data_IF_782562304032
#
_entry.id   IF_782562304032
#
_cell.length_a   1.000
_cell.length_b   1.000
_cell.length_c   1.000
_cell.angle_alpha   90.00
_cell.angle_beta   90.00
_cell.angle_gamma   90.00
#
_symmetry.space_group_name_H-M   'P 1'
#
loop_
_entity.id
_entity.type
_entity.pdbx_description
1 polymer ?
#
# COMPACT_ATOMS: atom_id res chain seq x y z
N UNK A 1 10.15 -5.28 -25.38
CA UNK A 1 10.86 -5.69 -24.11
C UNK A 1 11.62 -4.41 -23.28
N UNK A 2 11.71 -3.22 -23.41
CA UNK A 2 11.76 -2.10 -22.49
C UNK A 2 10.91 -1.49 -21.51
N UNK A 3 10.12 -2.77 -21.06
CA UNK A 3 9.59 -2.35 -19.29
C UNK A 3 10.30 -2.40 -18.08
N UNK A 4 11.80 -2.88 -18.03
CA UNK A 4 12.08 -3.35 -16.72
C UNK A 4 12.79 -1.88 -16.77
N UNK A 5 13.44 -1.25 -17.54
CA UNK A 5 13.85 0.32 -17.43
C UNK A 5 12.88 1.59 -16.92
N UNK A 6 11.53 1.26 -17.67
CA UNK A 6 10.29 2.08 -17.49
C UNK A 6 10.28 1.90 -15.93
N UNK A 7 9.96 0.23 -15.31
CA UNK A 7 9.41 0.31 -13.96
C UNK A 7 10.24 0.91 -12.99
N UNK A 8 11.84 0.70 -13.28
CA UNK A 8 12.78 1.14 -12.53
C UNK A 8 12.33 2.34 -12.11
N UNK A 9 12.54 3.29 -13.53
CA UNK A 9 12.52 4.95 -13.56
C UNK A 9 11.18 4.87 -12.40
N UNK A 10 9.95 4.49 -12.76
CA UNK A 10 8.47 4.76 -12.24
C UNK A 10 8.87 4.20 -11.05
N UNK A 11 9.52 3.77 -10.04
CA UNK A 11 9.65 2.68 -9.01
C UNK A 11 10.60 3.75 -8.20
N UNK A 12 11.59 4.78 -8.36
CA UNK A 12 12.63 5.72 -8.46
C UNK A 12 11.74 7.09 -8.04
N UNK A 13 10.77 7.18 -9.19
CA UNK A 13 9.99 8.55 -8.85
C UNK A 13 9.14 7.97 -7.59
N UNK A 14 8.35 6.82 -7.54
CA UNK A 14 7.43 6.75 -6.23
C UNK A 14 8.53 6.67 -5.24
N UNK A 15 9.69 5.95 -4.74
CA UNK A 15 10.61 6.20 -3.92
C UNK A 15 10.50 7.86 -3.79
N UNK A 16 10.76 8.38 -4.24
CA UNK A 16 11.12 9.60 -4.10
C UNK A 16 10.01 10.69 -3.52
N UNK A 17 9.04 10.67 -3.65
CA UNK A 17 7.77 11.01 -3.82
C UNK A 17 7.10 10.59 -2.43
N UNK A 18 7.68 9.56 -1.76
CA UNK A 18 7.07 8.69 -0.31
C UNK A 18 7.75 9.56 0.36
N UNK A 19 9.46 10.06 0.16
CA UNK A 19 10.47 9.97 0.83
C UNK A 19 10.18 11.78 1.21
N UNK A 20 9.99 12.36 0.23
CA UNK A 20 9.45 13.62 0.55
C UNK A 20 7.61 13.82 1.18
N UNK A 21 6.93 13.08 1.51
CA UNK A 21 5.50 13.04 1.66
C UNK A 21 6.31 12.65 3.06
N UNK A 22 7.18 11.83 3.73
CA UNK A 22 7.78 11.47 5.00
C UNK A 22 8.65 12.50 5.75
N UNK A 23 9.44 13.38 4.87
CA UNK A 23 10.26 14.48 5.44
C UNK A 23 9.43 15.66 5.87
N UNK A 24 8.50 15.97 4.58
CA UNK A 24 7.58 17.37 4.96
C UNK A 24 6.05 17.04 6.00
N UNK A 25 5.45 15.67 5.72
CA UNK A 25 4.12 15.73 6.15
C UNK A 25 3.56 14.32 6.49
N UNK A 26 4.70 14.20 7.31
CA UNK A 26 4.21 12.67 8.18
C UNK A 26 3.13 12.67 8.40
N UNK A 27 2.58 13.47 9.10
CA UNK A 27 1.08 12.84 9.03
C UNK A 27 0.10 12.25 7.87
N UNK A 28 0.50 13.25 6.13
CA UNK A 28 -0.14 12.34 5.58
C UNK A 28 -0.13 10.85 5.16
N UNK A 29 1.27 10.41 5.14
CA UNK A 29 1.59 8.70 5.19
C UNK A 29 0.97 7.77 6.02
N UNK A 30 0.35 8.46 7.25
CA UNK A 30 -0.10 7.65 8.51
C UNK A 30 -1.68 7.84 7.99
N UNK A 31 -2.26 8.91 7.76
CA UNK A 31 -3.24 9.08 7.20
C UNK A 31 -4.08 8.10 5.93
N UNK A 32 -3.06 7.57 5.49
CA UNK A 32 -2.97 7.51 4.06
C UNK A 32 -2.59 5.72 3.91
N UNK A 33 -1.46 5.24 5.04
CA UNK A 33 -1.27 3.85 5.06
C UNK A 33 -2.11 3.06 6.62
N UNK A 34 -2.62 4.60 7.65
CA UNK A 34 -3.10 3.97 8.79
C UNK A 34 -4.88 2.92 8.69
N UNK A 35 -5.35 3.35 7.62
CA UNK A 35 -6.13 2.14 7.62
C UNK A 35 -6.31 0.92 7.12
N UNK A 36 -4.93 0.45 6.56
CA UNK A 36 -4.28 -0.99 6.14
C UNK A 36 -4.11 -2.15 7.07
N UNK A 37 -5.30 -3.19 7.42
CA UNK A 37 -4.85 -3.73 7.93
C UNK A 37 -6.32 -3.53 9.55
N UNK A 38 -6.99 -2.76 9.39
CA UNK A 38 -7.89 -1.90 10.18
C UNK A 38 -9.16 -2.50 9.67
N UNK A 39 -9.69 -2.45 8.80
CA UNK A 39 -11.05 -2.65 7.91
C UNK A 39 -11.29 -3.60 8.67
N UNK A 40 -12.98 -3.75 8.84
CA UNK A 40 -13.54 -4.71 9.63
C UNK A 40 -13.71 -5.76 8.59
N UNK A 41 -12.94 -7.15 9.54
CA UNK A 41 -13.10 -8.66 9.20
C UNK A 41 -11.26 -8.25 8.90
N UNK A 42 -10.69 -7.43 8.60
CA UNK A 42 -9.11 -8.07 9.01
C UNK A 42 -9.16 -8.52 10.32
N UNK A 43 -8.00 -9.78 10.40
CA UNK A 43 -7.99 -10.33 11.51
C UNK A 43 -6.40 -10.27 12.21
N UNK A 44 -6.71 -9.57 13.64
CA UNK A 44 -5.41 -9.55 14.53
C UNK A 44 -5.49 -10.26 15.33
N UNK A 45 -4.72 -11.17 15.85
CA UNK A 45 -4.85 -12.46 16.53
C UNK A 45 -3.46 -11.49 17.80
N UNK A 46 -3.59 -11.64 18.73
CA UNK A 46 -2.36 -10.92 19.58
C UNK A 46 -2.33 -12.09 20.79
N UNK A 47 -1.48 -13.03 20.88
CA UNK A 47 -1.42 -14.31 22.07
C UNK A 47 0.50 -14.11 22.60
N UNK A 48 0.25 -13.17 24.14
CA UNK A 48 1.00 -13.34 24.50
C UNK A 48 2.77 -13.08 23.61
N UNK A 49 3.69 -14.02 23.38
CA UNK A 49 4.55 -13.41 21.80
C UNK A 49 4.18 -13.84 20.87
N UNK A 50 3.19 -14.73 20.11
CA UNK A 50 2.43 -14.91 19.20
C UNK A 50 1.42 -13.62 18.23
N UNK A 51 2.08 -13.06 16.99
CA UNK A 51 1.28 -12.13 16.39
C UNK A 51 0.64 -12.27 15.21
N UNK A 52 -0.12 -13.05 15.14
CA UNK A 52 -0.99 -13.65 13.67
C UNK A 52 -1.37 -12.28 12.93
N UNK A 53 -0.96 -11.89 12.08
CA UNK A 53 -1.97 -10.87 10.95
C UNK A 53 -2.34 -11.17 9.78
N UNK A 54 -3.91 -11.24 9.17
CA UNK A 54 -4.43 -11.60 8.14
C UNK A 54 -5.21 -10.37 7.61
N UNK A 55 -4.48 -9.32 6.71
CA UNK A 55 -5.27 -8.35 6.45
C UNK A 55 -5.91 -8.21 5.25
N UNK A 56 -7.14 -9.99 5.16
CA UNK A 56 -7.81 -10.25 4.10
C UNK A 56 -8.52 -9.65 3.21
N UNK A 57 -9.23 -8.45 3.88
CA UNK A 57 -10.00 -7.52 3.42
C UNK A 57 -9.49 -6.56 3.01
N UNK A 58 -8.74 -5.73 3.65
CA UNK A 58 -7.56 -4.83 3.24
C UNK A 58 -7.17 -5.23 1.43
N UNK A 59 -6.24 -6.65 1.39
CA UNK A 59 -6.12 -7.00 0.20
C UNK A 59 -6.97 -6.87 -1.14
N UNK A 60 -8.52 -7.30 -0.55
CA UNK A 60 -9.55 -7.42 -1.90
C UNK A 60 -9.26 -5.97 -2.18
N UNK A 61 -9.73 -5.09 -1.23
CA UNK A 61 -9.70 -3.36 -1.54
C UNK A 61 -8.76 -2.90 -2.35
N UNK A 62 -7.39 -3.17 -1.99
CA UNK A 62 -6.35 -2.95 -3.05
C UNK A 62 -6.35 -3.92 -4.18
N UNK A 63 -6.65 -4.42 -4.33
CA UNK A 63 -6.58 -5.42 -5.21
C UNK A 63 -7.80 -4.46 -6.68
N UNK A 64 -8.78 -4.50 -6.03
CA UNK A 64 -10.12 -3.98 -6.83
C UNK A 64 -9.40 -2.47 -6.50
N UNK A 65 -9.19 -1.57 -6.54
CA UNK A 65 -8.49 -0.15 -6.85
C UNK A 65 -7.55 -0.48 -7.63
N UNK A 66 -6.55 -1.11 -7.73
CA UNK A 66 -5.15 -1.41 -8.58
C UNK A 66 -5.51 -2.33 -9.86
N UNK A 67 -7.21 -3.02 -10.08
CA UNK A 67 -7.54 -3.78 -11.46
C UNK A 67 -8.48 -2.43 -11.91
N UNK A 68 -9.08 -1.58 -10.95
CA UNK A 68 -9.90 -0.44 -11.45
C UNK A 68 -9.25 0.62 -12.54
N UNK A 69 -7.83 1.03 -11.62
CA UNK A 69 -7.10 2.11 -11.95
C UNK A 69 -6.22 1.44 -13.63
N UNK A 70 -5.79 0.38 -13.87
CA UNK A 70 -5.42 -0.34 -14.35
C UNK A 70 -6.16 -0.55 -15.97
N UNK A 71 -7.51 -0.78 -15.66
CA UNK A 71 -8.31 -0.80 -16.55
C UNK A 71 -8.57 0.57 -17.25
N UNK A 72 -8.82 1.82 -16.34
CA UNK A 72 -9.07 2.99 -16.61
C UNK A 72 -7.48 4.02 -17.57
N UNK A 73 -6.51 3.27 -17.55
CA UNK A 73 -5.10 4.04 -17.75
C UNK A 73 -4.77 2.56 -18.83
N UNK A 74 -5.55 1.64 -19.33
CA UNK A 74 -5.18 0.64 -20.42
C UNK A 74 -6.19 1.08 -21.53
#
# INVERSE_FOLDING_TARGET
>A
MTTLPKLLILAGVLAIVLGLLWAYQPGLLRTLFGWFGRLPGDIRYQNGNTFVFVPWVSMLLVSIVLSLLARLFR
#
